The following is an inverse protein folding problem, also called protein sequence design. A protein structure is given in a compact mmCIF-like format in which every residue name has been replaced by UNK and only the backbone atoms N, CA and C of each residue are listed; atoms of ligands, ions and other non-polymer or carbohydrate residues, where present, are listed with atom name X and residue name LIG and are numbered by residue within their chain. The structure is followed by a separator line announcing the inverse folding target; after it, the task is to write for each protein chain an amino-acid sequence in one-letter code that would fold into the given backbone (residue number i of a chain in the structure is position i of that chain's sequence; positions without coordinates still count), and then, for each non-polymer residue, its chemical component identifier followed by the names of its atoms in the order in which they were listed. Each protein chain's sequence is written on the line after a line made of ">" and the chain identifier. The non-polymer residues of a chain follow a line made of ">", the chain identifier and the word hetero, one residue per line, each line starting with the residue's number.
data_IF_587885276233
#
_entry.id   IF_587885276233
#
_cell.length_a   1.000
_cell.length_b   1.000
_cell.length_c   1.000
_cell.angle_alpha   90.00
_cell.angle_beta   90.00
_cell.angle_gamma   90.00
#
_symmetry.space_group_name_H-M   'P 1'
#
loop_
_entity.id
_entity.type
_entity.pdbx_description
1 polymer ?
#
# COMPACT_ATOMS: atom_id res chain seq x y z
N UNK A 1 0.62 -1.35 -14.77
CA UNK A 1 0.36 -1.34 -13.41
C UNK A 1 0.32 -2.63 -12.90
N UNK A 2 1.00 -2.85 -11.57
CA UNK A 2 1.26 -3.73 -10.65
C UNK A 2 1.91 -4.59 -11.15
N UNK A 3 2.80 -4.35 -11.95
CA UNK A 3 3.96 -5.71 -12.58
C UNK A 3 3.53 -6.78 -13.79
N UNK A 4 2.26 -5.49 -14.75
CA UNK A 4 1.46 -6.69 -15.58
C UNK A 4 0.27 -6.87 -15.78
N UNK A 5 -0.57 -7.15 -16.68
CA UNK A 5 -1.76 -8.33 -17.20
C UNK A 5 -1.99 -9.31 -16.06
N UNK A 6 -0.57 -9.89 -15.91
CA UNK A 6 -0.65 -11.31 -15.51
C UNK A 6 0.77 -10.83 -13.87
N UNK A 7 0.53 -9.98 -13.51
CA UNK A 7 1.46 -9.89 -12.67
C UNK A 7 1.34 -10.39 -10.95
N UNK A 8 2.39 -10.24 -10.17
CA UNK A 8 2.57 -11.17 -8.89
C UNK A 8 0.95 -11.69 -8.72
N UNK A 9 0.02 -10.39 -8.28
CA UNK A 9 -1.48 -10.32 -7.78
C UNK A 9 -1.81 -12.07 -8.28
N UNK A 10 -1.87 -12.34 -9.68
CA UNK A 10 -2.13 -13.41 -10.19
C UNK A 10 -1.56 -14.43 -10.61
N UNK A 11 -0.67 -14.94 -9.37
CA UNK A 11 0.55 -16.08 -9.92
C UNK A 11 -0.13 -16.82 -8.18
N UNK A 12 -0.01 -18.11 -8.43
CA UNK A 12 0.31 -19.09 -7.30
C UNK A 12 1.41 -19.20 -6.77
N UNK A 13 1.95 -18.90 -5.22
CA UNK A 13 2.68 -18.85 -4.60
C UNK A 13 2.95 -19.99 -3.89
N UNK A 14 4.27 -20.77 -3.79
CA UNK A 14 4.79 -22.08 -3.09
C UNK A 14 4.63 -21.50 -1.48
N UNK A 15 3.53 -22.04 -0.56
CA UNK A 15 3.27 -21.68 0.31
C UNK A 15 3.73 -22.83 1.66
N UNK A 16 4.82 -22.06 2.61
CA UNK A 16 5.04 -22.80 3.63
C UNK A 16 4.67 -22.23 4.59
N UNK A 17 4.18 -22.89 5.55
CA UNK A 17 4.02 -22.50 7.53
C UNK A 17 5.23 -22.77 7.94
N UNK A 18 5.80 -21.75 8.69
CA UNK A 18 6.96 -22.21 9.51
C UNK A 18 6.66 -22.32 10.95
N UNK A 19 6.05 -21.84 11.41
CA UNK A 19 5.28 -22.36 12.59
C UNK A 19 4.09 -21.84 12.86
N UNK A 20 3.09 -21.64 14.05
CA UNK A 20 1.84 -21.22 13.85
C UNK A 20 1.71 -20.01 13.51
N UNK A 21 2.44 -19.14 13.73
CA UNK A 21 2.31 -17.57 13.20
C UNK A 21 3.24 -16.93 12.01
N UNK A 22 4.05 -17.86 11.53
CA UNK A 22 4.73 -17.52 10.22
C UNK A 22 4.31 -18.04 9.35
N UNK A 23 4.38 -17.68 8.28
CA UNK A 23 3.57 -17.86 6.83
C UNK A 23 5.13 -17.28 5.62
N UNK A 24 5.73 -18.47 5.38
CA UNK A 24 6.77 -17.84 3.94
C UNK A 24 5.67 -17.85 2.64
N UNK A 25 6.04 -17.56 1.54
CA UNK A 25 5.37 -17.53 0.46
C UNK A 25 6.80 -17.08 -0.43
N UNK A 26 6.69 -18.05 -1.31
CA UNK A 26 7.58 -18.02 -2.78
C UNK A 26 7.18 -18.10 -4.51
N UNK A 27 7.67 -17.21 -4.95
CA UNK A 27 7.39 -17.27 -6.53
C UNK A 27 8.36 -17.05 -7.18
N UNK A 28 9.30 -18.02 -8.01
CA UNK A 28 9.99 -17.76 -9.22
C UNK A 28 9.78 -17.30 -10.99
N UNK A 29 9.54 -16.45 -11.17
CA UNK A 29 9.49 -15.19 -12.21
C UNK A 29 10.32 -15.79 -13.23
N UNK A 30 10.02 -16.04 -14.49
CA UNK A 30 11.21 -16.72 -15.47
C UNK A 30 11.51 -15.24 -16.04
N UNK A 31 12.48 -15.40 -16.55
CA UNK A 31 13.32 -14.38 -17.35
C UNK A 31 12.39 -13.95 -18.86
N UNK A 32 11.84 -12.85 -19.02
CA UNK A 32 10.99 -12.39 -19.85
C UNK A 32 9.17 -12.46 -19.33
N UNK A 33 8.97 -13.00 -18.02
CA UNK A 33 8.01 -12.82 -17.78
C UNK A 33 7.22 -11.44 -17.39
N UNK A 34 5.98 -10.93 -17.92
CA UNK A 34 5.89 -9.66 -18.35
C UNK A 34 6.40 -8.49 -19.01
N UNK A 35 7.61 -8.85 -19.20
CA UNK A 35 9.04 -8.13 -20.10
C UNK A 35 9.99 -8.05 -19.13
N UNK A 36 9.86 -8.29 -17.85
CA UNK A 36 11.06 -8.02 -16.90
C UNK A 36 12.21 -8.75 -17.31
N UNK A 37 13.43 -7.92 -17.25
CA UNK A 37 14.05 -9.31 -17.78
C UNK A 37 14.97 -10.19 -16.07
N UNK A 38 15.62 -11.23 -16.74
CA UNK A 38 16.33 -12.22 -15.47
C UNK A 38 15.13 -13.22 -14.54
N UNK A 39 15.70 -14.34 -14.00
CA UNK A 39 14.90 -14.63 -13.47
C UNK A 39 14.97 -14.40 -11.93
N UNK A 40 13.60 -14.13 -11.19
CA UNK A 40 13.68 -13.32 -9.78
C UNK A 40 13.15 -14.55 -9.17
N UNK A 41 13.42 -14.51 -8.25
CA UNK A 41 12.75 -15.40 -6.49
C UNK A 41 12.14 -14.13 -5.70
N UNK A 42 11.32 -14.49 -5.58
CA UNK A 42 10.43 -13.24 -4.17
C UNK A 42 9.81 -14.15 -3.56
N UNK A 43 10.55 -14.13 -2.08
CA UNK A 43 9.90 -14.25 -0.98
C UNK A 43 9.18 -13.58 -0.24
N UNK A 44 7.98 -13.60 0.42
CA UNK A 44 6.99 -13.03 1.36
C UNK A 44 7.10 -13.61 2.60
N UNK A 45 7.75 -13.44 3.73
CA UNK A 45 7.56 -13.67 5.20
C UNK A 45 6.59 -12.94 5.75
N UNK A 46 5.38 -13.36 5.75
CA UNK A 46 4.62 -12.92 6.76
C UNK A 46 4.20 -13.06 8.17
N UNK A 47 3.97 -12.69 9.18
CA UNK A 47 4.19 -12.99 10.90
C UNK A 47 3.30 -12.35 11.74
N UNK A 48 2.63 -13.10 12.36
CA UNK A 48 1.42 -12.69 13.49
C UNK A 48 2.40 -12.76 14.86
N UNK A 49 2.09 -11.06 15.14
CA UNK A 49 3.06 -11.15 16.52
C UNK A 49 2.56 -11.37 17.49
N UNK A 50 3.17 -10.86 19.36
CA UNK A 50 2.00 -11.39 20.01
C UNK A 50 1.79 -9.51 21.06
N UNK A 51 2.10 -8.62 20.20
CA UNK A 51 1.32 -7.80 20.20
C UNK A 51 0.87 -6.76 18.85
N UNK A 52 -0.10 -7.87 18.83
CA UNK A 52 -1.43 -8.05 17.38
C UNK A 52 -0.83 -6.90 16.12
N UNK A 53 0.68 -7.17 15.71
CA UNK A 53 1.29 -6.40 14.56
C UNK A 53 1.03 -8.07 13.30
N UNK A 54 1.02 -7.57 12.00
CA UNK A 54 1.43 -8.11 11.00
C UNK A 54 2.77 -7.67 10.38
N UNK A 55 4.01 -8.68 10.27
CA UNK A 55 5.30 -7.98 9.93
C UNK A 55 5.50 -8.41 8.47
N UNK A 56 5.35 -7.94 7.65
CA UNK A 56 5.49 -8.30 5.91
C UNK A 56 7.06 -7.76 5.60
N UNK A 57 7.76 -9.00 5.34
CA UNK A 57 9.11 -9.44 4.65
C UNK A 57 9.01 -9.08 3.48
N UNK A 58 10.00 -8.63 2.69
CA UNK A 58 10.01 -9.17 1.42
C UNK A 58 11.34 -9.14 0.95
N UNK A 59 11.77 -10.16 0.43
CA UNK A 59 13.35 -10.59 -0.40
C UNK A 59 13.33 -10.90 -1.70
N UNK A 60 13.99 -10.38 -2.55
CA UNK A 60 14.04 -10.80 -3.99
C UNK A 60 15.50 -10.67 -4.46
N UNK A 61 15.74 -11.87 -5.44
CA UNK A 61 16.76 -12.30 -5.75
C UNK A 61 16.70 -12.65 -7.24
N UNK A 62 17.77 -12.26 -8.29
CA UNK A 62 17.63 -12.11 -9.55
C UNK A 62 18.86 -12.23 -9.48
N UNK A 63 18.82 -13.32 -11.10
CA UNK A 63 20.19 -13.63 -11.95
C UNK A 63 20.77 -12.48 -12.94
N UNK A 64 19.37 -10.68 -13.28
CA UNK A 64 19.89 -10.33 -14.26
C UNK A 64 19.44 -8.96 -13.37
N UNK A 65 20.09 -7.39 -13.95
CA UNK A 65 19.44 -6.29 -13.72
C UNK A 65 18.16 -6.35 -13.52
N UNK A 66 17.20 -6.26 -13.18
CA UNK A 66 15.43 -6.05 -13.34
C UNK A 66 15.19 -4.86 -12.35
N UNK A 67 13.90 -4.32 -12.26
CA UNK A 67 12.91 -3.69 -11.51
C UNK A 67 12.10 -4.63 -10.56
N UNK A 68 12.29 -4.03 -9.14
CA UNK A 68 11.73 -4.90 -8.34
C UNK A 68 11.24 -3.75 -7.25
N UNK A 69 9.51 -3.78 -7.13
CA UNK A 69 9.13 -2.88 -6.25
C UNK A 69 7.59 -3.95 -5.82
N UNK A 70 7.79 -4.26 -4.46
CA UNK A 70 6.68 -5.24 -3.87
C UNK A 70 5.60 -4.27 -2.82
N UNK A 71 4.97 -4.69 -2.55
CA UNK A 71 4.24 -4.19 -1.70
C UNK A 71 2.59 -4.97 -1.66
N UNK A 72 2.27 -5.11 -0.22
CA UNK A 72 0.94 -5.77 0.30
C UNK A 72 0.01 -4.52 -0.29
N UNK A 73 -1.08 -5.01 -0.81
CA UNK A 73 -2.18 -4.22 -1.16
C UNK A 73 -3.34 -4.50 -0.24
N UNK A 74 -3.48 -4.86 1.20
CA UNK A 74 -4.93 -5.13 1.35
C UNK A 74 -5.67 -4.54 2.18
N UNK A 75 -6.67 -4.43 1.98
CA UNK A 75 -7.99 -3.66 1.95
C UNK A 75 -8.30 -3.59 3.54
N UNK A 76 -8.31 -2.55 4.13
CA UNK A 76 -8.46 -2.75 5.91
C UNK A 76 -10.30 -2.45 5.96
N UNK A 77 -10.88 -2.92 6.94
CA UNK A 77 -12.46 -2.41 7.17
C UNK A 77 -12.24 -2.35 9.03
N UNK A 78 -12.12 -1.98 9.74
CA UNK A 78 -11.91 -2.18 11.23
C UNK A 78 -13.70 -1.90 11.88
N UNK A 79 -14.57 -2.01 10.78
CA UNK A 79 -15.45 -2.18 11.47
C UNK A 79 -15.98 -3.66 11.76
N UNK A 80 -15.42 -4.45 10.61
CA UNK A 80 -15.73 -6.18 11.31
C UNK A 80 -16.87 -6.35 10.48
N UNK A 81 -17.48 -5.69 9.75
CA UNK A 81 -18.35 -6.67 8.78
C UNK A 81 -17.68 -5.69 6.76
N UNK A 82 -19.36 -6.04 6.22
CA UNK A 82 -19.13 -5.43 5.08
C UNK A 82 -19.22 -4.07 4.43
N UNK A 83 -19.18 -3.31 5.67
CA UNK A 83 -20.10 -1.94 5.55
C UNK A 83 -18.75 -1.37 4.43
N UNK A 84 -19.16 0.16 4.81
CA UNK A 84 -18.11 1.05 3.77
C UNK A 84 -17.12 1.38 5.55
N UNK A 85 -15.66 1.47 4.80
CA UNK A 85 -14.83 2.40 5.85
C UNK A 85 -14.73 4.08 5.48
N UNK A 86 -15.61 4.72 5.17
CA UNK A 86 -15.24 5.60 4.56
C UNK A 86 -15.54 6.82 5.68
N UNK A 87 -16.02 6.51 7.24
CA UNK A 87 -16.34 7.19 8.50
C UNK A 87 -15.19 6.72 8.84
N UNK A 88 -13.99 5.87 8.82
CA UNK A 88 -12.67 5.84 9.45
C UNK A 88 -11.96 7.10 9.72
N UNK A 89 -11.56 7.25 10.35
CA UNK A 89 -10.06 8.42 10.31
C UNK A 89 -8.75 8.10 10.33
N UNK A 90 -8.41 8.74 9.49
CA UNK A 90 -7.39 8.24 8.56
C UNK A 90 -6.37 9.91 8.77
N UNK A 91 -4.95 9.33 8.99
CA UNK A 91 -3.49 10.07 9.14
C UNK A 91 -2.41 9.76 8.40
N UNK A 92 -1.78 10.42 7.52
CA UNK A 92 -0.77 10.23 6.89
C UNK A 92 0.39 10.82 7.62
N UNK A 93 1.51 10.49 7.73
CA UNK A 93 2.13 11.55 8.18
C UNK A 93 3.41 12.09 6.90
N UNK A 94 2.84 12.84 5.76
CA UNK A 94 3.42 13.32 4.24
C UNK A 94 3.29 14.33 4.41
N UNK A 95 4.15 15.17 3.70
CA UNK A 95 3.81 16.91 3.73
C UNK A 95 3.67 16.81 1.95
N UNK A 96 3.56 15.56 1.06
CA UNK A 96 3.17 15.56 -0.27
C UNK A 96 3.02 14.32 -0.97
N UNK A 97 2.36 14.61 -1.68
CA UNK A 97 2.36 13.39 -2.53
C UNK A 97 2.73 13.64 -4.33
N UNK A 98 2.38 12.11 -4.95
CA UNK A 98 3.15 12.22 -6.50
C UNK A 98 1.46 12.69 -7.22
N UNK A 99 1.21 13.58 -7.73
CA UNK A 99 0.03 13.72 -8.43
C UNK A 99 -0.36 12.61 -9.98
N UNK A 100 -1.15 12.21 -10.56
CA UNK A 100 -1.51 11.59 -11.37
C UNK A 100 -2.35 12.49 -12.84
N UNK A 101 -2.13 11.77 -13.92
CA UNK A 101 -2.63 12.15 -14.95
C UNK A 101 -3.98 11.75 -14.80
N UNK A 102 -4.59 11.66 -16.12
CA UNK A 102 -6.41 11.35 -16.64
C UNK A 102 -6.20 9.56 -17.08
N UNK A 103 -4.84 9.29 -17.35
CA UNK A 103 -4.49 7.80 -17.38
C UNK A 103 -4.01 7.28 -16.45
N UNK A 104 -4.50 7.98 -15.06
CA UNK A 104 -3.52 7.74 -13.68
C UNK A 104 -2.08 7.03 -13.82
N UNK A 105 -1.63 7.49 -14.56
CA UNK A 105 -0.04 7.68 -14.30
C UNK A 105 0.84 8.60 -13.99
N UNK A 106 1.53 8.23 -12.55
CA UNK A 106 2.12 9.92 -12.26
C UNK A 106 2.94 10.46 -13.27
N UNK A 107 2.92 12.20 -13.06
CA UNK A 107 3.09 12.79 -13.80
C UNK A 107 5.09 13.02 -13.76
N UNK A 108 5.74 12.49 -12.60
CA UNK A 108 6.49 12.67 -12.10
C UNK A 108 7.40 13.72 -10.98
N UNK A 109 5.78 14.49 -11.07
CA UNK A 109 6.13 15.62 -9.85
C UNK A 109 5.53 15.52 -8.27
N UNK A 110 6.38 16.06 -7.28
CA UNK A 110 5.92 15.82 -6.30
C UNK A 110 5.21 17.27 -5.87
N UNK A 111 3.90 17.28 -5.12
CA UNK A 111 3.68 18.17 -4.77
C UNK A 111 3.12 18.74 -2.99
N UNK A 112 2.56 19.89 -2.77
CA UNK A 112 2.23 19.39 -1.67
C UNK A 112 0.93 19.11 -0.97
N UNK A 113 0.87 18.58 0.28
CA UNK A 113 -0.44 17.67 0.24
C UNK A 113 -1.70 19.04 0.70
N UNK A 114 -1.12 20.56 1.55
CA UNK A 114 -1.41 21.42 2.06
C UNK A 114 -2.24 22.10 1.16
N UNK A 115 -3.78 22.40 1.90
CA UNK A 115 -4.82 23.65 1.54
C UNK A 115 -5.27 22.09 0.46
N UNK A 116 -4.94 21.21 0.14
CA UNK A 116 -5.69 19.93 -0.60
C UNK A 116 -6.11 19.20 -0.17
N UNK A 117 -7.61 18.49 -0.67
CA UNK A 117 -8.43 17.38 -0.12
C UNK A 117 -7.09 16.02 0.19
N UNK A 118 -6.44 16.20 -0.37
CA UNK A 118 -4.93 14.82 -0.18
C UNK A 118 -4.12 15.27 1.30
N UNK A 119 -4.79 16.50 2.17
CA UNK A 119 -3.89 16.51 3.48
C UNK A 119 -4.84 15.79 4.22
N UNK A 120 -4.02 14.65 4.95
CA UNK A 120 -4.18 13.63 6.10
C UNK A 120 -3.30 14.16 7.01
N UNK A 121 -2.52 15.05 7.38
CA UNK A 121 -1.64 15.55 8.64
C UNK A 121 -2.58 15.50 9.95
N UNK A 122 -3.75 15.55 9.73
CA UNK A 122 -4.31 15.11 11.15
C UNK A 122 -5.81 14.58 10.53
N UNK A 123 -6.54 13.69 11.60
CA UNK A 123 -7.65 13.32 11.37
C UNK A 123 -8.66 13.35 11.20
N UNK A 124 -9.10 12.67 9.84
CA UNK A 124 -10.09 12.96 9.12
C UNK A 124 -10.81 11.74 8.63
N UNK A 125 -11.68 11.79 8.27
CA UNK A 125 -12.69 10.78 7.62
C UNK A 125 -12.60 10.72 6.79
N UNK A 126 -12.03 9.02 6.03
CA UNK A 126 -11.90 8.79 4.58
C UNK A 126 -12.70 9.48 3.53
N UNK A 127 -13.85 9.36 4.35
CA UNK A 127 -15.17 10.15 3.33
C UNK A 127 -15.60 11.15 2.95
N UNK A 128 -14.94 12.13 3.96
CA UNK A 128 -15.15 13.55 3.71
C UNK A 128 -15.10 14.06 2.83
N UNK A 129 -13.85 14.01 1.98
CA UNK A 129 -13.47 14.69 0.63
C UNK A 129 -13.31 13.83 -0.39
N UNK A 130 -13.68 12.31 -0.06
CA UNK A 130 -13.02 11.64 -1.51
C UNK A 130 -14.23 11.75 -2.61
N UNK A 131 -15.36 12.20 -2.92
CA UNK A 131 -16.28 12.82 -4.20
C UNK A 131 -15.75 14.25 -4.02
N UNK A 132 -15.07 15.09 -3.95
CA UNK A 132 -14.77 16.22 -4.04
C UNK A 132 -13.68 16.09 -5.44
N UNK A 133 -14.66 15.70 -6.99
CA UNK A 133 -14.31 15.52 -7.99
C UNK A 133 -13.73 16.93 -8.57
N UNK A 134 -14.10 18.37 -8.42
CA UNK A 134 -13.75 19.38 -8.68
C UNK A 134 -12.32 19.51 -8.48
N UNK A 135 -11.54 18.84 -7.61
CA UNK A 135 -10.13 18.37 -7.33
C UNK A 135 -9.37 17.72 -8.47
N UNK A 136 -8.95 17.85 -9.52
CA UNK A 136 -8.79 17.23 -10.46
C UNK A 136 -7.82 16.02 -9.83
N UNK A 137 -7.00 15.51 -9.15
CA UNK A 137 -6.21 14.19 -8.31
C UNK A 137 -7.74 13.35 -7.82
N UNK A 138 -8.64 14.01 -7.65
CA UNK A 138 -9.72 12.95 -6.91
C UNK A 138 -10.90 12.40 -8.03
N UNK A 139 -10.54 13.47 -9.43
CA UNK A 139 -11.47 12.87 -10.56
C UNK A 139 -10.23 12.35 -11.02
N UNK A 140 -9.33 12.41 -11.25
CA UNK A 140 -8.75 11.35 -12.19
C UNK A 140 -8.42 9.97 -11.54
N UNK A 141 -8.09 9.91 -10.24
CA UNK A 141 -8.15 8.58 -9.31
C UNK A 141 -9.72 8.28 -8.93
N UNK A 142 -10.80 8.84 -9.81
CA UNK A 142 -11.89 7.96 -8.83
C UNK A 142 -12.07 7.76 -7.87
N UNK A 143 -11.75 8.75 -6.79
CA UNK A 143 -11.52 9.09 -5.12
C UNK A 143 -9.65 8.59 -4.97
N UNK A 144 -9.53 8.56 -3.46
CA UNK A 144 -7.86 8.33 -3.33
C UNK A 144 -7.78 7.07 -3.84
N UNK A 145 -6.52 7.57 -4.40
CA UNK A 145 -5.60 6.14 -5.23
C UNK A 145 -3.73 6.70 -5.73
N UNK A 146 -4.07 7.22 -4.46
CA UNK A 146 -2.61 8.26 -5.03
C UNK A 146 -1.57 7.75 -3.99
N UNK A 147 -0.02 8.16 -4.24
CA UNK A 147 0.83 7.32 -3.54
C UNK A 147 1.31 8.89 -2.35
N UNK A 148 1.24 8.88 -1.22
CA UNK A 148 2.01 9.80 -0.09
C UNK A 148 3.63 9.64 -0.30
N UNK A 149 4.17 10.95 -0.63
CA UNK A 149 5.50 11.02 0.11
C UNK A 149 5.73 11.01 2.08
N UNK A 150 6.18 9.69 2.13
CA UNK A 150 5.78 9.34 3.59
C UNK A 150 7.42 10.42 4.69
N UNK A 151 6.82 11.05 5.32
CA UNK A 151 8.16 12.27 6.26
C UNK A 151 8.95 11.06 7.13
N UNK A 152 8.34 9.54 7.21
CA UNK A 152 9.28 8.96 7.63
C UNK A 152 10.23 8.11 6.98
N UNK A 153 10.63 7.94 5.75
CA UNK A 153 11.81 7.95 4.67
C UNK A 153 12.21 6.79 4.87
N UNK A 154 11.33 5.50 5.36
CA UNK A 154 11.94 4.32 5.39
C UNK A 154 12.12 3.66 7.08
N UNK A 155 12.17 4.69 7.43
CA UNK A 155 12.73 4.82 9.17
C UNK A 155 11.15 3.38 10.12
N UNK A 156 11.32 2.34 10.03
CA UNK A 156 10.38 1.14 10.74
C UNK A 156 9.86 1.91 11.82
N UNK A 157 10.94 2.67 12.35
CA UNK A 157 10.13 2.92 14.16
C UNK A 157 9.18 4.17 13.85
N UNK A 158 9.44 4.80 13.00
CA UNK A 158 8.26 6.12 12.64
C UNK A 158 7.32 5.51 11.99
N UNK A 159 6.12 6.01 13.06
CA UNK A 159 4.55 5.78 11.92
C UNK A 159 4.51 6.50 11.41
N UNK A 160 4.27 5.88 9.47
CA UNK A 160 3.93 6.58 8.52
C UNK A 160 2.44 6.84 8.10
N UNK A 161 1.27 5.57 8.88
CA UNK A 161 -0.19 6.11 9.02
C UNK A 161 -0.20 5.64 10.07
N UNK A 162 -2.36 6.14 10.30
CA UNK A 162 -2.71 5.62 11.44
C UNK A 162 -4.30 5.60 10.67
N UNK A 163 -5.27 4.98 10.78
CA UNK A 163 -6.51 4.61 10.47
C UNK A 163 -7.81 3.76 11.65
N UNK A 164 -8.71 4.67 12.00
CA UNK A 164 -9.36 4.12 13.43
C UNK A 164 -10.48 3.93 13.24
N UNK A 165 -11.16 3.45 13.63
CA UNK A 165 -12.53 3.06 13.34
C UNK A 165 -13.46 3.66 14.53
N UNK A 166 -14.25 4.76 14.53
CA UNK A 166 -14.96 5.35 15.67
C UNK A 166 -16.20 4.46 15.98
N UNK A 167 -16.52 3.48 15.54
CA UNK A 167 -17.54 2.61 15.49
C UNK A 167 -17.22 1.26 16.47
N UNK A 168 -15.85 0.77 16.36
CA UNK A 168 -15.52 -0.35 17.02
C UNK A 168 -14.30 0.41 18.20
N UNK A 169 -13.54 1.13 17.96
CA UNK A 169 -12.28 1.83 18.22
C UNK A 169 -11.25 1.27 18.35
N UNK A 170 -11.11 0.24 17.30
CA UNK A 170 -9.65 -0.55 16.59
C UNK A 170 -9.22 0.54 15.71
N UNK A 171 -7.54 0.43 16.13
CA UNK A 171 -6.67 1.29 15.01
C UNK A 171 -5.77 0.48 14.74
N UNK A 172 -5.21 1.00 13.30
CA UNK A 172 -4.57 -0.02 12.54
C UNK A 172 -3.53 1.57 12.67
N UNK A 173 -1.95 1.09 13.17
CA UNK A 173 -0.96 1.62 13.04
C UNK A 173 -0.06 0.92 11.33
N UNK A 174 0.67 1.99 10.79
CA UNK A 174 1.67 1.34 9.38
C UNK A 174 2.25 2.30 9.46
N UNK A 175 3.73 1.39 9.68
CA UNK A 175 4.91 1.46 9.91
C UNK A 175 5.64 0.66 8.32
N UNK A 176 7.08 1.96 7.67
CA UNK A 176 7.53 1.08 6.64
C UNK A 176 8.63 1.88 6.42
#
# INVERSE_FOLDING_TARGET
>A
LHGGPQGFQYRVYDAVQLNPQELQLTYVAKDGEEGFPGNITCKVLMKLTDDNAIDIQYEAETDKPTIVNMTNHSYFNLDGDAGSNAEHLLTIDADYYTPVDSTFMTTGEIVPVEDTPMDFRTPMPVGERINDFDFVQLKNGNGYDHNWVLNAKGDINRRAASLKSQKTGIVLDVYT
#
